data_IF_954896198103
#
_entry.id   IF_954896198103
#
_cell.length_a   1.000
_cell.length_b   1.000
_cell.length_c   1.000
_cell.angle_alpha   90.00
_cell.angle_beta   90.00
_cell.angle_gamma   90.00
#
_symmetry.space_group_name_H-M   'P 1'
#
loop_
_entity.id
_entity.type
_entity.pdbx_description
1 polymer ?
#
# COMPACT_ATOMS: atom_id res chain seq x y z
N UNK A 1 -9.36 -6.62 12.90
CA UNK A 1 -10.71 -6.53 12.10
C UNK A 1 -11.70 -7.82 12.14
N UNK A 2 -12.69 -7.79 11.55
CA UNK A 2 -13.43 -9.07 11.11
C UNK A 2 -13.52 -9.15 9.43
N UNK A 3 -12.92 -8.48 9.02
CA UNK A 3 -12.78 -8.40 7.55
C UNK A 3 -11.19 -9.21 7.07
N UNK A 4 -10.64 -9.59 8.05
CA UNK A 4 -9.37 -9.89 8.19
C UNK A 4 -9.47 -11.60 8.76
N UNK A 5 -10.70 -11.62 8.64
CA UNK A 5 -10.25 -13.33 9.60
C UNK A 5 -10.49 -14.36 8.69
N UNK A 6 -10.99 -14.31 7.59
CA UNK A 6 -10.94 -15.46 6.40
C UNK A 6 -9.52 -15.12 6.13
N UNK A 7 -8.93 -14.37 5.77
CA UNK A 7 -7.06 -14.64 5.26
C UNK A 7 -6.51 -15.64 6.34
N UNK A 8 -6.38 -14.69 7.32
CA UNK A 8 -5.44 -15.32 8.83
C UNK A 8 -5.90 -16.57 9.01
N UNK A 9 -7.44 -16.83 8.95
CA UNK A 9 -8.08 -18.39 9.29
C UNK A 9 -7.55 -18.99 8.05
N UNK A 10 -7.31 -19.05 7.29
CA UNK A 10 -6.60 -19.86 6.01
C UNK A 10 -4.94 -19.64 6.07
N UNK A 11 -4.59 -18.66 6.29
CA UNK A 11 -3.35 -18.63 6.92
C UNK A 11 -2.74 -19.87 7.82
N UNK A 12 -3.54 -19.68 9.51
CA UNK A 12 -2.92 -20.56 10.83
C UNK A 12 -3.81 -21.63 10.17
N UNK A 13 -4.51 -21.87 9.40
CA UNK A 13 -4.88 -23.65 8.93
C UNK A 13 -3.94 -24.22 8.33
N UNK A 14 -3.61 -23.75 7.26
CA UNK A 14 -2.18 -23.86 6.12
C UNK A 14 -0.81 -24.16 7.30
N UNK A 15 -0.56 -23.73 8.08
CA UNK A 15 0.14 -23.90 9.33
C UNK A 15 0.21 -24.85 10.08
N UNK A 16 -1.03 -25.26 10.88
CA UNK A 16 -1.43 -26.47 11.56
C UNK A 16 -1.47 -27.62 10.50
N UNK A 17 -2.22 -27.46 8.86
CA UNK A 17 -1.87 -28.61 8.47
C UNK A 17 -0.70 -28.87 8.43
N UNK A 18 0.78 -28.22 7.68
CA UNK A 18 1.55 -28.82 8.13
C UNK A 18 2.61 -29.33 9.16
N UNK A 19 2.39 -28.04 10.29
CA UNK A 19 2.71 -28.79 11.24
C UNK A 19 1.74 -29.95 11.89
N UNK A 20 1.19 -30.68 11.42
CA UNK A 20 0.53 -31.77 12.10
C UNK A 20 -0.28 -31.75 13.49
N UNK A 21 -0.52 -30.38 14.41
CA UNK A 21 -0.57 -30.07 15.25
C UNK A 21 -1.33 -28.94 15.25
N UNK A 22 -2.18 -29.18 16.70
CA UNK A 22 -3.01 -27.80 17.34
C UNK A 22 -2.21 -26.79 17.33
N UNK A 23 -2.63 -25.46 16.74
CA UNK A 23 -1.55 -24.60 17.34
C UNK A 23 -1.97 -23.61 18.53
N UNK A 24 -1.11 -23.19 19.57
CA UNK A 24 -1.31 -22.36 21.11
C UNK A 24 -2.10 -21.29 20.49
N UNK A 25 -2.59 -20.44 21.32
CA UNK A 25 -2.78 -19.11 21.11
C UNK A 25 -1.59 -18.15 20.90
N UNK A 26 -0.51 -18.92 21.37
CA UNK A 26 0.76 -17.49 21.32
C UNK A 26 1.51 -18.05 19.85
N UNK A 27 1.18 -18.47 19.40
CA UNK A 27 1.68 -19.33 17.93
C UNK A 27 0.72 -18.59 16.99
N UNK A 28 -0.53 -18.79 17.23
CA UNK A 28 -1.36 -18.16 16.66
C UNK A 28 -1.17 -16.45 16.16
N UNK A 29 -0.75 -15.78 17.87
CA UNK A 29 -0.23 -14.38 17.24
C UNK A 29 1.40 -14.73 16.63
N UNK A 30 2.34 -14.84 16.90
CA UNK A 30 3.46 -15.22 16.76
C UNK A 30 3.19 -15.04 14.89
N UNK A 31 1.96 -16.07 14.23
CA UNK A 31 1.95 -16.31 12.73
C UNK A 31 1.26 -14.61 12.25
N UNK A 32 0.75 -14.26 12.75
CA UNK A 32 -0.40 -13.18 13.24
C UNK A 32 0.78 -11.81 12.77
N UNK A 33 1.66 -11.80 13.82
CA UNK A 33 2.48 -10.89 13.78
C UNK A 33 3.91 -10.90 12.96
N UNK A 34 3.86 -11.95 12.76
CA UNK A 34 5.34 -12.10 11.41
C UNK A 34 4.74 -11.21 10.09
N UNK A 35 3.27 -11.91 9.64
CA UNK A 35 2.66 -11.43 8.89
C UNK A 35 2.70 -10.07 8.34
N UNK A 36 1.70 -9.66 9.11
CA UNK A 36 1.17 -8.61 9.19
C UNK A 36 1.46 -7.25 10.23
N UNK A 37 2.26 -7.69 11.02
CA UNK A 37 2.82 -6.61 12.12
C UNK A 37 4.03 -5.72 12.12
N UNK A 38 4.09 -4.42 11.61
CA UNK A 38 5.28 -3.82 11.63
C UNK A 38 6.45 -4.76 10.71
N UNK A 39 6.26 -5.39 9.79
CA UNK A 39 6.62 -5.95 8.82
C UNK A 39 8.04 -5.35 7.94
N UNK A 40 8.93 -5.79 8.21
CA UNK A 40 9.92 -4.85 7.67
C UNK A 40 9.93 -5.30 5.72
N UNK A 41 10.27 -4.68 5.32
CA UNK A 41 10.73 -4.76 3.46
C UNK A 41 11.76 -3.82 3.36
N UNK A 42 12.00 -3.95 1.62
CA UNK A 42 13.11 -2.93 1.01
C UNK A 42 12.14 -1.76 1.15
N UNK A 43 11.07 -1.46 1.36
CA UNK A 43 10.47 0.23 1.04
C UNK A 43 10.14 0.73 2.61
N UNK A 44 10.24 1.66 3.24
CA UNK A 44 9.90 2.35 4.33
C UNK A 44 9.85 3.51 3.93
N UNK A 45 9.28 4.73 5.20
CA UNK A 45 9.26 5.72 4.81
C UNK A 45 10.22 6.39 6.30
N UNK A 46 11.01 6.81 6.19
CA UNK A 46 11.94 7.62 7.16
C UNK A 46 11.51 8.64 8.02
N UNK A 47 10.33 9.77 6.94
CA UNK A 47 10.36 10.69 7.54
C UNK A 47 9.31 11.51 6.90
N UNK A 48 8.27 11.71 8.05
CA UNK A 48 6.92 12.45 7.39
C UNK A 48 6.02 13.84 7.97
N UNK A 49 6.43 14.80 7.04
CA UNK A 49 6.14 16.34 7.46
C UNK A 49 4.72 16.75 6.93
N UNK A 50 3.81 17.11 8.08
CA UNK A 50 2.51 17.46 7.61
C UNK A 50 2.16 18.96 7.52
N UNK A 51 1.97 19.61 6.61
CA UNK A 51 1.16 21.18 6.83
C UNK A 51 -0.55 21.50 6.82
N UNK A 52 -0.88 22.10 7.26
CA UNK A 52 -2.31 21.95 6.71
C UNK A 52 -2.60 23.59 6.71
N UNK A 53 -2.90 23.65 4.88
CA UNK A 53 -3.18 24.73 4.17
C UNK A 53 -4.25 24.44 3.27
N UNK A 54 -5.82 24.79 3.45
CA UNK A 54 -6.34 24.19 2.93
C UNK A 54 -6.63 22.75 2.62
N UNK A 55 -6.30 21.97 3.04
CA UNK A 55 -6.40 20.69 3.37
C UNK A 55 -5.41 20.15 3.71
N UNK A 56 -4.61 18.47 3.86
CA UNK A 56 -3.21 18.16 4.07
C UNK A 56 -2.49 18.10 3.15
N UNK A 57 -1.05 18.77 3.28
CA UNK A 57 -0.23 18.40 2.58
C UNK A 57 0.98 17.41 3.08
N UNK A 58 1.61 16.18 2.93
CA UNK A 58 2.26 15.57 3.03
C UNK A 58 3.78 15.66 2.68
N UNK A 59 4.86 15.76 3.11
CA UNK A 59 6.21 15.74 2.60
C UNK A 59 7.22 14.69 3.13
N UNK A 60 7.07 13.46 2.20
CA UNK A 60 7.14 11.92 2.79
C UNK A 60 8.67 11.56 2.36
N UNK A 61 9.29 11.27 3.09
CA UNK A 61 11.13 10.96 2.77
C UNK A 61 10.67 9.52 2.39
N UNK A 62 10.46 8.48 1.21
CA UNK A 62 10.70 7.14 1.45
C UNK A 62 11.90 6.70 1.08
N UNK A 63 12.22 5.89 1.44
CA UNK A 63 13.47 4.53 0.99
C UNK A 63 12.99 3.63 0.65
N UNK A 64 13.45 3.44 -0.63
CA UNK A 64 13.45 1.99 -1.31
C UNK A 64 14.54 1.53 -1.66
N UNK A 65 15.14 0.25 -1.36
CA UNK A 65 16.52 -0.41 -1.56
C UNK A 65 17.56 0.42 -1.23
N UNK A 66 17.51 1.28 0.07
CA UNK A 66 18.66 1.56 0.54
C UNK A 66 18.78 3.64 -0.40
N UNK A 67 17.90 3.76 -1.32
CA UNK A 67 17.57 5.49 -2.19
C UNK A 67 16.52 6.12 -1.27
N UNK A 68 16.74 6.92 -0.65
CA UNK A 68 15.87 8.06 -0.05
C UNK A 68 15.29 8.89 -1.64
N UNK A 69 14.13 9.49 -1.43
CA UNK A 69 13.13 10.27 -2.09
C UNK A 69 12.14 10.96 -1.40
N UNK A 70 11.99 12.19 -1.88
CA UNK A 70 11.35 12.84 -1.18
C UNK A 70 9.95 13.66 -2.52
N UNK A 71 8.72 13.06 -1.69
CA UNK A 71 7.70 13.30 -2.41
C UNK A 71 6.86 14.38 -1.67
N UNK A 72 6.47 15.19 -2.42
CA UNK A 72 5.00 15.86 -1.78
C UNK A 72 3.71 15.87 -1.98
N UNK A 73 2.74 15.24 -1.41
CA UNK A 73 1.18 15.24 -2.23
C UNK A 73 0.56 15.62 -1.06
N UNK A 74 -0.90 15.90 -1.66
CA UNK A 74 -1.83 16.60 -0.87
C UNK A 74 -2.89 15.60 -0.50
N UNK A 75 -3.57 15.88 -0.03
CA UNK A 75 -4.62 14.82 0.86
C UNK A 75 -6.11 15.44 1.79
N UNK A 76 -7.00 14.76 1.76
CA UNK A 76 -7.87 15.23 2.68
C UNK A 76 -7.63 14.72 4.05
N UNK A 77 -6.61 13.74 4.15
CA UNK A 77 -6.38 13.77 5.25
C UNK A 77 -4.79 13.09 5.93
N UNK A 78 -4.30 13.10 6.65
CA UNK A 78 -2.36 12.52 6.67
C UNK A 78 -2.30 11.54 6.15
N UNK A 79 -3.29 10.20 6.47
CA UNK A 79 -2.83 8.80 5.75
C UNK A 79 -3.15 9.00 4.08
N UNK A 80 -4.06 10.01 3.58
CA UNK A 80 -4.72 9.85 2.39
C UNK A 80 -3.23 10.48 1.58
N UNK A 81 -2.61 11.49 2.29
CA UNK A 81 -1.52 12.40 1.64
C UNK A 81 -0.48 11.55 1.78
N UNK A 82 -0.20 10.80 2.59
CA UNK A 82 1.23 9.64 2.19
C UNK A 82 0.42 8.87 1.16
N UNK A 83 -0.10 7.99 1.48
CA UNK A 83 -0.87 7.27 0.74
C UNK A 83 -0.76 7.94 -1.06
N UNK A 84 -1.12 8.90 -1.66
CA UNK A 84 -0.42 9.88 -2.57
C UNK A 84 -0.09 9.63 -3.53
N UNK A 85 1.40 9.97 -2.13
CA UNK A 85 2.64 10.38 -1.99
C UNK A 85 3.23 8.86 -2.71
N UNK A 86 3.00 7.59 -1.78
CA UNK A 86 3.11 6.42 -2.62
C UNK A 86 3.18 5.94 -3.64
N UNK A 87 1.99 5.97 -4.04
CA UNK A 87 1.25 6.30 -5.30
C UNK A 87 1.75 6.29 -6.30
N UNK A 88 2.12 7.95 -6.33
CA UNK A 88 3.25 8.73 -7.07
C UNK A 88 4.30 8.23 -6.91
N UNK A 89 4.96 7.68 -5.91
CA UNK A 89 6.84 7.39 -6.03
C UNK A 89 6.51 6.09 -6.83
N UNK A 90 5.83 4.89 -6.47
CA UNK A 90 5.65 3.36 -7.34
C UNK A 90 4.81 3.57 -8.57
N UNK A 91 4.45 4.57 -8.62
CA UNK A 91 3.20 4.55 -9.84
C UNK A 91 2.21 3.48 -10.00
N UNK A 92 1.77 3.18 -8.89
CA UNK A 92 0.68 2.34 -8.32
C UNK A 92 -0.79 3.07 -8.10
N UNK A 93 -1.40 2.07 -8.62
CA UNK A 93 -3.26 2.24 -8.13
C UNK A 93 -3.75 1.52 -7.17
N UNK A 94 -4.32 1.74 -6.03
CA UNK A 94 -5.38 1.14 -4.87
C UNK A 94 -5.78 1.86 -4.35
N UNK A 95 -6.92 1.37 -3.92
CA UNK A 95 -8.10 1.84 -3.48
C UNK A 95 -8.16 1.38 -1.85
N UNK A 96 -7.86 2.65 -0.90
CA UNK A 96 -7.97 2.40 0.47
C UNK A 96 -9.60 1.89 1.10
N UNK A 97 -9.56 0.45 1.00
CA UNK A 97 -11.22 -0.27 1.06
C UNK A 97 -11.52 -0.75 3.00
N UNK A 98 -10.29 -0.44 3.41
CA UNK A 98 -10.70 -0.47 5.19
C UNK A 98 -9.58 0.44 5.75
N UNK A 99 -9.96 0.76 6.86
CA UNK A 99 -9.12 1.25 8.11
C UNK A 99 -9.89 1.71 8.95
N UNK A 100 -9.20 1.03 10.41
CA UNK A 100 -9.65 0.77 12.24
C UNK A 100 -8.38 1.25 12.64
N UNK A 101 -8.81 2.08 13.95
CA UNK A 101 -7.37 1.77 14.70
C UNK A 101 -7.94 2.54 15.92
N UNK A 102 -7.49 1.34 17.19
CA UNK A 102 -7.53 1.69 18.95
C UNK A 102 -6.69 1.69 19.59
N UNK A 103 -6.59 1.81 20.47
CA UNK A 103 -5.34 2.19 21.49
C UNK A 103 -5.48 0.66 22.28
N UNK A 104 -4.09 -0.15 22.61
CA UNK A 104 -4.09 -1.76 22.35
C UNK A 104 -4.19 -1.70 24.13
N UNK A 105 -4.18 -0.51 25.03
CA UNK A 105 -3.86 -0.47 26.38
C UNK A 105 -4.53 0.84 26.86
N UNK A 106 -4.57 1.18 28.33
CA UNK A 106 -5.05 2.06 28.96
C UNK A 106 -4.56 3.05 29.34
N UNK A 107 -4.00 4.28 29.12
CA UNK A 107 -3.71 5.40 29.75
C UNK A 107 -2.73 6.24 28.81
N UNK A 108 -1.68 7.26 28.72
CA UNK A 108 -1.11 7.90 28.06
C UNK A 108 -0.10 7.38 27.85
N UNK A 109 0.37 6.29 28.31
CA UNK A 109 1.59 5.72 27.40
C UNK A 109 1.00 4.00 26.60
N UNK A 110 -0.09 4.19 26.39
CA UNK A 110 -0.70 3.35 25.64
C UNK A 110 0.12 3.45 24.02
N UNK A 111 0.52 2.10 23.58
CA UNK A 111 0.58 2.12 21.69
C UNK A 111 -0.89 1.88 20.92
N UNK A 112 -0.99 2.65 19.77
CA UNK A 112 -1.95 2.64 19.08
C UNK A 112 -1.69 1.16 18.10
N UNK A 113 -2.71 0.76 17.62
CA UNK A 113 -2.92 -0.47 16.27
C UNK A 113 -3.45 0.12 15.59
N UNK A 114 -3.02 0.48 14.53
CA UNK A 114 -4.37 0.47 12.92
C UNK A 114 -3.86 -0.50 12.20
N UNK A 115 -5.33 -0.64 11.75
CA UNK A 115 -5.48 -1.54 10.56
C UNK A 115 -5.74 -1.26 9.17
N UNK A 116 -4.81 -1.86 8.28
CA UNK A 116 -5.74 -1.01 6.94
C UNK A 116 -5.39 -2.35 5.84
N UNK A 117 -6.28 -2.31 4.90
CA UNK A 117 -7.08 -2.77 3.52
C UNK A 117 -6.59 -2.10 2.92
N UNK A 118 -6.11 -2.67 1.69
CA UNK A 118 -6.13 -1.86 0.07
C UNK A 118 -6.45 -2.90 -1.00
N UNK A 119 -6.97 -2.37 -1.73
CA UNK A 119 -7.66 -3.24 -2.99
C UNK A 119 -6.53 -2.77 -4.21
N UNK A 120 -6.16 -3.94 -4.81
CA UNK A 120 -5.32 -3.69 -6.19
C UNK A 120 -5.73 -5.37 -7.03
N UNK A 121 -5.84 -4.70 -7.73
CA UNK A 121 -6.58 -5.56 -8.90
C UNK A 121 -7.35 -6.29 -8.20
N UNK A 122 -8.72 -6.03 -7.79
CA UNK A 122 -9.55 -6.25 -7.03
C UNK A 122 -9.29 -7.53 -6.05
N UNK A 123 -7.75 -7.78 -5.72
CA UNK A 123 -7.49 -8.22 -4.78
C UNK A 123 -6.86 -7.28 -3.24
N UNK A 124 -7.42 -7.81 -1.91
CA UNK A 124 -7.15 -7.09 -1.03
C UNK A 124 -5.77 -7.39 0.07
N UNK A 125 -4.65 -6.33 0.04
CA UNK A 125 -3.67 -6.74 0.77
C UNK A 125 -3.67 -5.90 2.20
N UNK A 126 -3.37 -6.76 3.22
CA UNK A 126 -3.72 -6.17 4.81
C UNK A 126 -2.57 -5.56 5.15
N UNK A 127 -2.61 -4.81 5.86
CA UNK A 127 -0.89 -4.49 6.74
C UNK A 127 -1.76 -3.70 8.17
N UNK A 128 -0.78 -4.19 9.55
CA UNK A 128 -0.83 -3.80 10.97
C UNK A 128 0.21 -3.13 11.28
N UNK A 129 -0.17 -1.82 11.44
CA UNK A 129 0.99 -0.76 12.64
C UNK A 129 0.56 -0.70 14.09
N UNK A 130 1.85 -0.76 14.52
CA UNK A 130 2.16 -0.80 15.82
C UNK A 130 3.04 0.66 16.44
N UNK A 131 2.21 1.62 16.90
CA UNK A 131 3.08 2.72 17.68
C UNK A 131 2.71 3.40 18.73
N UNK A 132 3.82 3.75 19.53
CA UNK A 132 2.55 5.34 20.47
C UNK A 132 2.11 6.08 19.88
N UNK A 133 2.90 6.48 18.67
CA UNK A 133 1.40 7.57 17.74
C UNK A 133 0.99 6.93 16.44
N UNK A 134 -0.27 7.29 16.72
CA UNK A 134 -1.64 6.78 15.86
C UNK A 134 -1.09 7.09 14.23
N UNK A 135 -0.88 8.24 13.77
CA UNK A 135 -0.36 8.60 12.48
C UNK A 135 0.59 7.95 11.91
N UNK A 136 1.22 7.42 13.08
CA UNK A 136 2.80 6.35 12.96
C UNK A 136 2.68 5.06 12.58
N UNK A 137 1.45 4.87 13.54
CA UNK A 137 0.89 3.39 13.11
C UNK A 137 0.02 3.09 12.16
N UNK A 138 -0.40 4.30 11.99
CA UNK A 138 -1.31 4.07 10.44
C UNK A 138 -0.55 4.17 9.21
N UNK A 139 0.69 5.19 9.05
CA UNK A 139 1.40 4.66 8.60
C UNK A 139 2.82 3.91 8.14
N UNK A 140 2.57 3.36 9.44
CA UNK A 140 3.32 1.42 9.44
C UNK A 140 2.44 0.69 8.32
N UNK A 141 1.62 0.56 9.18
CA UNK A 141 0.33 -0.73 8.56
C UNK A 141 -0.18 -0.20 6.76
N UNK A 142 -0.24 1.09 6.88
CA UNK A 142 0.03 1.44 5.46
C UNK A 142 1.07 0.69 4.28
N UNK A 143 2.20 0.84 4.61
CA UNK A 143 3.41 0.74 4.27
C UNK A 143 3.55 -1.17 4.36
N UNK A 144 2.97 -1.69 5.07
CA UNK A 144 2.89 -3.62 5.22
C UNK A 144 1.73 -3.71 4.41
N UNK A 145 0.98 -3.24 3.67
CA UNK A 145 -0.19 -3.38 2.82
C UNK A 145 0.40 -3.05 1.39
N UNK A 146 1.33 -2.31 1.23
CA UNK A 146 2.06 -1.84 0.20
C UNK A 146 2.89 -2.76 -0.27
N UNK A 147 3.78 -2.90 0.42
CA UNK A 147 5.07 -3.77 0.15
C UNK A 147 4.63 -5.24 0.25
N UNK A 148 3.72 -5.73 0.58
CA UNK A 148 3.00 -7.14 0.24
C UNK A 148 2.71 -7.16 -1.72
N UNK A 149 2.26 -5.94 -2.44
CA UNK A 149 1.72 -5.77 -3.63
C UNK A 149 3.05 -6.18 -4.33
N UNK A 150 4.27 -5.01 -3.70
CA UNK A 150 5.73 -5.56 -4.52
C UNK A 150 6.35 -6.77 -4.35
N UNK A 151 6.29 -7.52 -2.91
CA UNK A 151 6.48 -8.68 -2.87
C UNK A 151 5.66 -10.09 -3.65
N UNK A 152 4.56 -9.75 -4.25
CA UNK A 152 3.80 -10.53 -5.39
C UNK A 152 4.54 -10.17 -6.73
N UNK A 153 5.00 -9.43 -6.77
CA UNK A 153 5.65 -9.09 -8.40
C UNK A 153 4.75 -8.25 -9.00
N UNK A 154 3.39 -7.85 -8.12
CA UNK A 154 2.37 -7.51 -8.38
C UNK A 154 2.41 -5.87 -8.52
N UNK A 155 3.69 -4.97 -8.91
CA UNK A 155 3.96 -3.68 -9.10
C UNK A 155 3.26 -3.18 -10.57
N UNK A 156 3.63 -4.68 -11.61
CA UNK A 156 3.27 -4.07 -12.77
C UNK A 156 1.62 -4.85 -12.83
N UNK A 157 0.93 -5.31 -11.83
CA UNK A 157 -0.11 -6.09 -11.68
C UNK A 157 -1.42 -4.75 -11.25
N UNK A 158 -0.76 -3.73 -10.61
CA UNK A 158 -1.23 -2.62 -9.72
C UNK A 158 -0.87 -1.37 -10.68
N UNK A 159 -0.69 -1.49 -12.71
CA UNK A 159 -0.66 -0.44 -13.22
C UNK A 159 -2.12 -0.06 -13.69
N UNK A 160 -2.48 1.16 -14.00
CA UNK A 160 -3.81 1.71 -13.73
C UNK A 160 -4.13 0.70 -14.91
N UNK A 161 -5.62 1.07 -14.51
CA UNK A 161 -6.36 -0.30 -15.86
C UNK A 161 -6.26 0.40 -17.10
N UNK A 162 -6.36 1.55 -17.22
CA UNK A 162 -6.32 2.32 -17.98
C UNK A 162 -4.86 2.33 -18.95
N UNK A 163 -3.84 1.69 -18.45
CA UNK A 163 -2.15 1.74 -18.67
C UNK A 163 -2.49 0.75 -19.65
N UNK A 164 -2.63 -0.67 -19.14
CA UNK A 164 -3.37 -2.29 -19.46
C UNK A 164 -3.93 -1.53 -20.41
N UNK A 165 -4.76 -0.40 -20.86
CA UNK A 165 -6.01 -0.50 -22.14
C UNK A 165 -5.36 0.19 -22.77
N UNK A 166 -4.69 1.20 -22.82
CA UNK A 166 -3.24 1.64 -23.51
C UNK A 166 -2.39 0.75 -23.91
N UNK A 167 -1.79 -0.31 -23.46
CA UNK A 167 -0.64 -0.97 -23.78
C UNK A 167 -1.48 -2.38 -24.93
N UNK A 168 -2.79 -2.86 -24.82
CA UNK A 168 -3.47 -3.52 -24.99
C UNK A 168 -3.63 -2.72 -26.69
N UNK A 169 -4.18 -1.49 -26.70
CA UNK A 169 -5.02 -0.36 -27.54
C UNK A 169 -3.13 -0.42 -28.59
N UNK A 170 -2.00 -0.10 -27.96
CA UNK A 170 -0.62 -0.03 -28.74
C UNK A 170 -0.25 -1.10 -29.68
N UNK A 171 -0.27 -2.71 -28.68
CA UNK A 171 -0.15 -3.83 -29.08
C UNK A 171 -0.75 -4.30 -30.35
N UNK A 172 -2.18 -4.46 -30.76
CA UNK A 172 -2.78 -4.10 -31.28
C UNK A 172 -2.70 -3.13 -32.74
N UNK A 173 -2.30 -1.94 -32.60
CA UNK A 173 -2.00 -1.19 -33.26
C UNK A 173 -0.70 -0.65 -33.83
N UNK A 174 0.57 -0.92 -33.19
CA UNK A 174 1.62 -1.12 -33.36
C UNK A 174 2.03 0.15 -34.65
N UNK A 175 1.83 -0.78 -36.19
CA UNK A 175 2.21 -0.50 -36.79
C UNK A 175 1.95 0.94 -37.16
N UNK A 176 0.93 1.57 -36.88
CA UNK A 176 0.70 3.13 -37.29
C UNK A 176 0.59 4.21 -36.08
N UNK A 177 0.27 4.10 -34.76
CA UNK A 177 0.21 4.68 -33.76
C UNK A 177 1.17 5.31 -33.48
N UNK A 178 0.48 7.18 -33.34
CA UNK A 178 1.68 7.61 -32.47
C UNK A 178 1.59 8.47 -31.06
N UNK A 179 2.48 8.91 -30.63
CA UNK A 179 2.39 9.21 -29.05
C UNK A 179 1.34 10.19 -29.26
N UNK A 180 0.89 11.06 -30.52
CA UNK A 180 0.08 12.19 -30.46
C UNK A 180 -1.46 11.47 -30.52
N UNK A 181 -1.77 10.49 -31.47
CA UNK A 181 -2.87 9.85 -31.03
C UNK A 181 -3.23 8.91 -29.92
N UNK A 182 -2.02 8.65 -29.35
CA UNK A 182 -2.19 7.99 -27.69
C UNK A 182 -2.98 8.76 -26.68
N UNK A 183 -2.21 10.16 -27.11
CA UNK A 183 -2.37 11.57 -26.30
C UNK A 183 -4.02 12.16 -26.46
N UNK A 184 -4.58 12.12 -27.15
CA UNK A 184 -6.15 12.21 -28.02
C UNK A 184 -7.13 11.27 -27.79
N UNK A 185 -6.60 10.40 -27.88
CA UNK A 185 -7.54 9.21 -27.34
C UNK A 185 -7.87 8.54 -25.80
N UNK A 186 -6.76 8.74 -25.01
CA UNK A 186 -7.14 8.56 -24.11
C UNK A 186 -6.79 9.61 -23.09
N UNK A 187 -6.88 10.88 -23.47
CA UNK A 187 -6.87 12.55 -22.58
C UNK A 187 -6.04 12.56 -21.85
N UNK A 188 -4.47 12.24 -22.21
CA UNK A 188 -3.76 12.00 -21.32
C UNK A 188 -2.56 12.77 -22.00
N UNK A 189 -1.23 13.54 -20.94
CA UNK A 189 -0.10 13.94 -21.75
C UNK A 189 0.73 13.28 -22.41
N UNK A 190 1.25 13.88 -23.03
CA UNK A 190 2.83 13.30 -24.13
C UNK A 190 3.91 12.79 -22.81
N UNK A 191 3.92 13.78 -22.13
CA UNK A 191 5.45 13.50 -21.19
C UNK A 191 4.80 12.62 -20.12
N UNK A 192 3.53 11.95 -20.30
CA UNK A 192 2.77 11.02 -19.12
C UNK A 192 2.98 9.44 -19.78
N UNK A 193 2.51 9.63 -21.11
CA UNK A 193 2.43 8.05 -21.85
C UNK A 193 4.16 8.24 -22.14
N UNK A 194 5.03 9.07 -22.92
CA UNK A 194 6.52 8.50 -23.14
C UNK A 194 7.47 8.14 -21.78
N UNK A 195 6.82 7.94 -20.26
CA UNK A 195 7.25 6.58 -18.99
C UNK A 195 6.94 5.08 -19.33
N UNK A 196 6.12 5.19 -20.34
CA UNK A 196 5.74 3.70 -20.47
C UNK A 196 5.86 3.08 -21.80
N UNK A 197 6.14 3.93 -22.82
CA UNK A 197 6.23 3.83 -24.15
C UNK A 197 7.63 3.52 -24.58
#
# INVERSE_FOLDING_TARGET
PKAMREEVGYMVKDVSDKAHKELTPDWVYQIFSDHYINTKSIFHIDECHFKQVDGITAEVTINHAGESKVITSNGNGRLDAVSNAIKQYFNISYELSFYEEHSLTKGSSSKAVAYVGIICNGKTFWGVGIDPDIIRASIEALIVAVNKIEELGSADACTDARMIEIMNYVQANYIDITLDDLAEKFFLSKPYLSKYI
#
